data_IF_297428856891
#
_entry.id   IF_297428856891
#
_cell.length_a   1.000
_cell.length_b   1.000
_cell.length_c   1.000
_cell.angle_alpha   90.00
_cell.angle_beta   90.00
_cell.angle_gamma   90.00
#
_symmetry.space_group_name_H-M   'P 1'
#
loop_
_entity.id
_entity.type
_entity.pdbx_description
1 polymer ?
2 water ?
#
# COMPACT_ATOMS: atom_id res chain seq x y z
N UNK A 8 14.38 -6.63 25.70
CA UNK A 8 15.25 -7.00 24.53
C UNK A 8 14.84 -6.21 23.28
N UNK A 9 15.75 -6.12 22.32
CA UNK A 9 15.47 -5.41 21.09
C UNK A 9 15.50 -6.28 19.84
N UNK A 10 14.35 -6.78 19.40
CA UNK A 10 14.32 -7.59 18.19
C UNK A 10 14.65 -6.68 17.02
N UNK A 11 15.71 -7.03 16.28
CA UNK A 11 16.14 -6.22 15.14
C UNK A 11 16.05 -6.97 13.82
N UNK A 12 15.89 -6.20 12.75
CA UNK A 12 15.80 -6.74 11.41
C UNK A 12 15.43 -8.21 11.31
N UNK A 13 16.41 -9.02 10.94
CA UNK A 13 16.22 -10.46 10.79
C UNK A 13 15.13 -11.10 11.66
N UNK A 14 15.22 -10.95 12.98
CA UNK A 14 14.23 -11.57 13.86
C UNK A 14 13.03 -10.69 14.27
N UNK A 15 12.94 -9.51 13.68
CA UNK A 15 11.82 -8.61 13.95
C UNK A 15 10.70 -9.04 13.01
N UNK A 16 9.53 -9.39 13.55
CA UNK A 16 8.37 -9.85 12.79
C UNK A 16 7.67 -8.82 11.90
N UNK A 17 7.65 -7.56 12.33
CA UNK A 17 6.97 -6.53 11.58
C UNK A 17 7.78 -5.93 10.46
N UNK A 18 9.08 -6.19 10.44
CA UNK A 18 9.91 -5.65 9.36
C UNK A 18 9.84 -6.62 8.18
N UNK A 19 9.45 -6.10 7.04
CA UNK A 19 9.33 -6.90 5.83
C UNK A 19 10.26 -6.41 4.74
N UNK A 20 11.48 -6.93 4.76
CA UNK A 20 12.48 -6.53 3.79
C UNK A 20 12.05 -6.89 2.36
N UNK A 21 12.21 -5.92 1.46
CA UNK A 21 11.85 -6.10 0.06
C UNK A 21 12.41 -7.38 -0.54
N UNK A 22 13.69 -7.34 -0.94
CA UNK A 22 14.31 -8.51 -1.56
C UNK A 22 14.54 -9.72 -0.67
N UNK A 23 13.45 -10.29 -0.20
CA UNK A 23 13.46 -11.47 0.66
C UNK A 23 12.02 -11.88 0.92
N UNK A 24 11.16 -10.92 1.21
CA UNK A 24 9.79 -11.26 1.48
C UNK A 24 8.82 -11.16 0.33
N UNK A 25 9.24 -10.48 -0.74
CA UNK A 25 8.37 -10.39 -1.89
C UNK A 25 8.59 -11.63 -2.75
N UNK A 26 7.54 -12.03 -3.46
CA UNK A 26 7.62 -13.16 -4.36
C UNK A 26 7.24 -12.63 -5.74
N UNK A 27 8.16 -12.72 -6.69
CA UNK A 27 7.89 -12.24 -8.04
C UNK A 27 6.99 -13.22 -8.78
N UNK A 28 5.91 -12.69 -9.36
CA UNK A 28 4.97 -13.50 -10.11
C UNK A 28 5.28 -13.37 -11.60
N UNK A 29 5.96 -12.29 -11.97
CA UNK A 29 6.32 -12.07 -13.35
C UNK A 29 7.40 -11.00 -13.44
N UNK A 30 8.27 -11.09 -14.45
CA UNK A 30 9.34 -10.13 -14.61
C UNK A 30 9.98 -10.20 -15.99
N UNK A 31 10.28 -9.04 -16.56
CA UNK A 31 10.92 -8.98 -17.85
C UNK A 31 11.56 -7.60 -18.04
N UNK A 32 11.91 -7.29 -19.28
CA UNK A 32 12.55 -6.03 -19.60
C UNK A 32 11.73 -4.78 -19.29
N UNK A 33 10.41 -4.92 -19.20
CA UNK A 33 9.56 -3.76 -18.97
C UNK A 33 8.85 -3.67 -17.64
N UNK A 34 9.07 -4.64 -16.76
CA UNK A 34 8.42 -4.58 -15.48
C UNK A 34 8.38 -5.88 -14.70
N UNK A 35 7.90 -5.80 -13.47
CA UNK A 35 7.80 -6.96 -12.62
C UNK A 35 6.56 -6.83 -11.75
N UNK A 36 6.03 -7.99 -11.37
CA UNK A 36 4.85 -8.05 -10.53
C UNK A 36 5.20 -9.00 -9.41
N UNK A 37 5.29 -8.49 -8.19
CA UNK A 37 5.59 -9.35 -7.06
C UNK A 37 4.61 -9.17 -5.89
N UNK A 38 4.44 -10.24 -5.13
CA UNK A 38 3.52 -10.27 -4.00
C UNK A 38 4.23 -10.46 -2.67
N UNK A 39 3.86 -9.66 -1.69
CA UNK A 39 4.45 -9.77 -0.37
C UNK A 39 3.95 -11.07 0.25
N UNK A 40 4.71 -11.64 1.18
CA UNK A 40 4.33 -12.89 1.83
C UNK A 40 3.22 -12.64 2.85
N UNK A 41 2.52 -13.71 3.23
CA UNK A 41 1.42 -13.64 4.19
C UNK A 41 1.87 -13.12 5.55
N UNK A 42 1.09 -12.20 6.11
CA UNK A 42 1.40 -11.61 7.39
C UNK A 42 1.26 -12.59 8.54
N UNK A 43 0.04 -13.07 8.77
CA UNK A 43 -0.23 -13.98 9.88
C UNK A 43 0.76 -15.14 10.04
N UNK A 44 1.44 -15.50 8.98
CA UNK A 44 2.42 -16.58 9.00
C UNK A 44 3.50 -16.32 10.01
N UNK A 45 4.02 -15.09 10.01
CA UNK A 45 5.10 -14.65 10.89
C UNK A 45 4.78 -14.38 12.36
N UNK A 46 3.55 -14.00 12.66
CA UNK A 46 3.20 -13.70 14.06
C UNK A 46 1.73 -13.49 14.35
N UNK A 47 1.24 -14.13 15.40
CA UNK A 47 -0.15 -13.98 15.77
C UNK A 47 -0.47 -12.56 16.17
N UNK A 48 0.55 -11.73 16.30
CA UNK A 48 0.29 -10.34 16.64
C UNK A 48 -0.25 -9.61 15.42
N UNK A 49 -0.28 -10.32 14.28
CA UNK A 49 -0.78 -9.78 13.02
C UNK A 49 -1.83 -10.71 12.42
N UNK A 50 -2.51 -11.47 13.28
CA UNK A 50 -3.51 -12.42 12.82
C UNK A 50 -4.56 -11.78 11.90
N UNK A 51 -5.10 -10.66 12.33
CA UNK A 51 -6.12 -9.99 11.57
C UNK A 51 -5.72 -9.37 10.26
N UNK A 52 -4.46 -9.52 9.86
CA UNK A 52 -4.02 -9.01 8.57
C UNK A 52 -4.02 -10.12 7.52
N UNK A 53 -4.28 -11.35 7.97
CA UNK A 53 -4.31 -12.52 7.10
C UNK A 53 -5.18 -12.39 5.86
N UNK A 54 -6.19 -11.53 5.94
CA UNK A 54 -7.09 -11.34 4.81
C UNK A 54 -6.54 -10.38 3.79
N UNK A 55 -5.33 -9.89 4.02
CA UNK A 55 -4.76 -8.94 3.09
C UNK A 55 -3.40 -9.32 2.48
N UNK A 56 -3.20 -8.92 1.24
CA UNK A 56 -1.92 -9.15 0.58
C UNK A 56 -1.44 -7.85 -0.06
N UNK A 57 -0.12 -7.66 -0.08
CA UNK A 57 0.46 -6.48 -0.68
C UNK A 57 1.03 -6.87 -2.03
N UNK A 58 0.78 -6.05 -3.05
CA UNK A 58 1.25 -6.32 -4.38
C UNK A 58 2.04 -5.11 -4.90
N UNK A 59 3.19 -5.36 -5.54
CA UNK A 59 4.01 -4.27 -6.10
C UNK A 59 4.12 -4.45 -7.60
N UNK A 60 4.03 -3.34 -8.30
CA UNK A 60 4.08 -3.36 -9.75
C UNK A 60 5.07 -2.31 -10.21
N UNK A 61 5.92 -2.69 -11.16
CA UNK A 61 6.92 -1.79 -11.72
C UNK A 61 6.73 -1.86 -13.23
N UNK A 62 6.67 -0.71 -13.88
CA UNK A 62 6.45 -0.70 -15.32
C UNK A 62 7.27 0.36 -16.04
N UNK A 63 8.10 -0.07 -16.99
CA UNK A 63 8.92 0.87 -17.74
C UNK A 63 8.03 1.76 -18.62
N UNK A 64 8.53 2.94 -19.01
CA UNK A 64 7.70 3.82 -19.85
C UNK A 64 7.13 3.16 -21.09
N UNK A 65 6.00 3.70 -21.54
CA UNK A 65 5.33 3.22 -22.74
C UNK A 65 5.06 1.71 -22.81
N UNK A 66 4.63 1.11 -21.69
CA UNK A 66 4.32 -0.33 -21.69
C UNK A 66 2.88 -0.55 -21.21
N UNK A 67 2.42 -1.80 -21.30
CA UNK A 67 1.06 -2.14 -20.91
C UNK A 67 0.94 -3.50 -20.25
N UNK A 68 0.12 -3.55 -19.20
CA UNK A 68 -0.17 -4.79 -18.48
C UNK A 68 -1.41 -5.35 -19.17
N UNK A 69 -1.27 -6.48 -19.86
CA UNK A 69 -2.39 -7.07 -20.57
C UNK A 69 -3.67 -7.30 -19.71
N UNK A 70 -4.86 -7.35 -20.35
CA UNK A 70 -6.14 -7.56 -19.66
C UNK A 70 -6.25 -8.80 -18.78
N UNK A 71 -6.79 -8.62 -17.58
CA UNK A 71 -7.00 -9.73 -16.67
C UNK A 71 -7.86 -9.27 -15.52
N UNK A 72 -8.28 -10.22 -14.68
CA UNK A 72 -9.07 -9.91 -13.49
C UNK A 72 -8.67 -10.93 -12.41
N UNK A 73 -8.71 -10.50 -11.15
CA UNK A 73 -8.36 -11.36 -10.02
C UNK A 73 -9.61 -11.53 -9.17
N UNK A 74 -9.55 -12.45 -8.21
CA UNK A 74 -10.72 -12.63 -7.35
C UNK A 74 -10.51 -11.90 -6.03
N UNK A 75 -10.11 -10.64 -6.13
CA UNK A 75 -9.90 -9.82 -4.96
C UNK A 75 -10.22 -8.35 -5.20
N UNK A 76 -10.67 -7.65 -4.17
CA UNK A 76 -10.90 -6.23 -4.30
C UNK A 76 -9.47 -5.69 -4.37
N UNK A 77 -9.31 -4.48 -4.88
CA UNK A 77 -7.96 -3.92 -5.00
C UNK A 77 -7.93 -2.43 -4.71
N UNK A 78 -7.13 -2.02 -3.73
CA UNK A 78 -6.98 -0.59 -3.46
C UNK A 78 -5.71 -0.25 -4.23
N UNK A 79 -5.84 0.53 -5.31
CA UNK A 79 -4.69 0.87 -6.12
C UNK A 79 -4.16 2.28 -5.86
N UNK A 80 -2.86 2.37 -5.55
CA UNK A 80 -2.22 3.63 -5.25
C UNK A 80 -0.97 3.73 -6.12
N UNK A 81 -0.76 4.92 -6.70
CA UNK A 81 0.39 5.17 -7.56
C UNK A 81 1.51 5.86 -6.80
N UNK A 82 2.56 5.12 -6.45
CA UNK A 82 3.68 5.70 -5.69
C UNK A 82 4.46 6.74 -6.46
N UNK A 83 4.85 6.38 -7.68
CA UNK A 83 5.64 7.26 -8.53
C UNK A 83 5.31 7.12 -10.01
N UNK A 84 5.19 8.26 -10.69
CA UNK A 84 4.87 8.23 -12.10
C UNK A 84 3.39 8.48 -12.33
N UNK A 85 2.91 8.10 -13.50
CA UNK A 85 1.50 8.26 -13.84
C UNK A 85 1.12 7.14 -14.77
N UNK A 86 -0.03 6.53 -14.49
CA UNK A 86 -0.49 5.43 -15.30
C UNK A 86 -1.92 5.65 -15.73
N UNK A 87 -2.31 5.03 -16.83
CA UNK A 87 -3.68 5.12 -17.31
C UNK A 87 -4.34 3.78 -17.00
N UNK A 88 -5.24 3.82 -16.02
CA UNK A 88 -5.98 2.66 -15.55
C UNK A 88 -7.33 2.54 -16.27
N UNK A 89 -7.62 1.35 -16.80
CA UNK A 89 -8.87 1.13 -17.51
C UNK A 89 -9.67 -0.06 -17.00
N UNK A 90 -10.92 0.21 -16.64
CA UNK A 90 -11.80 -0.85 -16.18
C UNK A 90 -12.86 -1.07 -17.25
N UNK A 91 -13.12 -2.34 -17.57
CA UNK A 91 -14.12 -2.68 -18.56
C UNK A 91 -15.17 -3.53 -17.87
N UNK A 92 -16.44 -3.30 -18.21
CA UNK A 92 -17.54 -4.06 -17.62
C UNK A 92 -18.41 -4.55 -18.74
N UNK A 93 -19.23 -5.58 -18.49
CA UNK A 93 -20.08 -6.10 -19.55
C UNK A 93 -20.90 -5.04 -20.29
N UNK A 94 -21.14 -3.91 -19.64
CA UNK A 94 -21.92 -2.84 -20.24
C UNK A 94 -21.14 -1.59 -20.63
N UNK A 95 -19.85 -1.55 -20.30
CA UNK A 95 -19.09 -0.36 -20.65
C UNK A 95 -17.68 -0.24 -20.11
N UNK A 96 -16.93 0.64 -20.75
CA UNK A 96 -15.52 0.92 -20.43
C UNK A 96 -15.39 2.19 -19.61
N UNK A 97 -14.31 2.28 -18.85
CA UNK A 97 -14.03 3.45 -18.01
C UNK A 97 -12.54 3.63 -17.83
N UNK A 98 -12.03 4.79 -18.23
CA UNK A 98 -10.61 5.05 -18.10
C UNK A 98 -10.32 6.40 -17.45
N UNK A 99 -9.18 6.46 -16.78
CA UNK A 99 -8.73 7.67 -16.11
C UNK A 99 -7.22 7.66 -16.02
N UNK A 100 -6.62 8.85 -15.99
CA UNK A 100 -5.19 8.94 -15.85
C UNK A 100 -5.00 9.16 -14.36
N UNK A 101 -3.96 8.56 -13.79
CA UNK A 101 -3.69 8.70 -12.38
C UNK A 101 -2.29 9.26 -12.18
N UNK A 102 -2.18 10.35 -11.43
CA UNK A 102 -0.87 10.95 -11.18
C UNK A 102 -0.35 10.33 -9.88
N UNK A 103 0.93 10.56 -9.56
CA UNK A 103 1.46 9.97 -8.34
C UNK A 103 0.70 10.52 -7.13
N UNK A 104 0.26 9.62 -6.27
CA UNK A 104 -0.49 10.03 -5.10
C UNK A 104 -1.96 9.72 -5.25
N UNK A 105 -2.34 9.25 -6.44
CA UNK A 105 -3.73 8.89 -6.74
C UNK A 105 -4.06 7.46 -6.32
N UNK A 106 -5.33 7.23 -6.04
CA UNK A 106 -5.77 5.92 -5.64
C UNK A 106 -7.12 5.61 -6.24
N UNK A 107 -7.49 4.34 -6.22
CA UNK A 107 -8.79 3.92 -6.71
C UNK A 107 -9.02 2.44 -6.45
N UNK A 108 -10.22 2.12 -6.01
CA UNK A 108 -10.64 0.77 -5.71
C UNK A 108 -10.93 0.04 -7.02
N UNK A 109 -10.59 -1.24 -7.05
CA UNK A 109 -10.85 -2.04 -8.24
C UNK A 109 -11.70 -3.24 -7.78
N UNK A 110 -13.04 -3.14 -7.91
CA UNK A 110 -13.95 -4.23 -7.51
C UNK A 110 -13.42 -5.59 -7.96
N UNK A 111 -13.61 -6.61 -7.13
CA UNK A 111 -13.13 -7.96 -7.45
C UNK A 111 -13.80 -8.50 -8.70
N UNK A 112 -13.00 -8.96 -9.66
CA UNK A 112 -13.55 -9.51 -10.89
C UNK A 112 -13.63 -8.54 -12.06
N UNK A 113 -13.34 -7.27 -11.83
CA UNK A 113 -13.39 -6.28 -12.89
C UNK A 113 -12.18 -6.44 -13.81
N UNK A 114 -12.43 -6.83 -15.05
CA UNK A 114 -11.30 -6.93 -15.96
C UNK A 114 -10.71 -5.52 -16.14
N UNK A 115 -9.39 -5.41 -16.21
CA UNK A 115 -8.78 -4.10 -16.36
C UNK A 115 -7.39 -4.20 -16.93
N UNK A 116 -6.76 -3.05 -17.15
CA UNK A 116 -5.40 -3.00 -17.67
C UNK A 116 -4.74 -1.66 -17.36
N UNK A 117 -3.41 -1.63 -17.35
CA UNK A 117 -2.68 -0.39 -17.09
C UNK A 117 -1.63 -0.18 -18.14
N UNK A 118 -1.31 1.09 -18.36
CA UNK A 118 -0.28 1.45 -19.31
C UNK A 118 0.40 2.69 -18.75
N UNK A 119 1.71 2.75 -18.98
CA UNK A 119 2.51 3.87 -18.55
C UNK A 119 2.62 4.76 -19.77
N UNK A 120 1.76 5.78 -19.85
CA UNK A 120 1.77 6.70 -20.99
C UNK A 120 3.10 7.44 -21.14
N UNK A 121 3.68 7.83 -20.00
CA UNK A 121 4.94 8.57 -19.99
C UNK A 121 6.05 7.96 -20.83
N UNK A 122 6.97 8.81 -21.30
CA UNK A 122 8.05 8.35 -22.17
C UNK A 122 9.43 8.13 -21.56
N UNK A 123 9.61 8.33 -20.26
CA UNK A 123 10.92 8.10 -19.65
C UNK A 123 10.90 7.99 -18.14
N UNK A 124 9.73 8.24 -17.56
CA UNK A 124 9.55 8.14 -16.12
C UNK A 124 8.91 6.78 -15.85
N UNK A 125 9.44 6.02 -14.90
CA UNK A 125 8.87 4.71 -14.57
C UNK A 125 7.59 4.81 -13.75
N UNK A 126 6.85 3.71 -13.73
CA UNK A 126 5.59 3.62 -13.00
C UNK A 126 5.75 2.68 -11.81
N UNK A 127 5.39 3.17 -10.63
CA UNK A 127 5.50 2.38 -9.42
C UNK A 127 4.14 2.37 -8.73
N UNK A 128 3.61 1.17 -8.50
CA UNK A 128 2.31 0.99 -7.90
C UNK A 128 2.29 0.04 -6.72
N UNK A 129 1.55 0.41 -5.68
CA UNK A 129 1.42 -0.45 -4.52
C UNK A 129 -0.03 -0.86 -4.60
N UNK A 130 -0.33 -2.11 -4.22
CA UNK A 130 -1.70 -2.63 -4.27
C UNK A 130 -2.06 -3.43 -3.03
N UNK A 131 -3.15 -3.03 -2.39
CA UNK A 131 -3.63 -3.73 -1.22
C UNK A 131 -4.73 -4.63 -1.76
N UNK A 132 -4.59 -5.93 -1.55
CA UNK A 132 -5.55 -6.90 -2.06
C UNK A 132 -6.39 -7.55 -0.99
N UNK A 133 -7.65 -7.85 -1.34
CA UNK A 133 -8.55 -8.51 -0.40
C UNK A 133 -9.24 -9.63 -1.18
N UNK A 134 -8.73 -10.87 -1.05
CA UNK A 134 -9.24 -12.07 -1.73
C UNK A 134 -10.66 -12.45 -1.30
N UNK A 135 -11.38 -13.09 -2.22
CA UNK A 135 -12.74 -13.53 -2.01
C UNK A 135 -12.92 -14.99 -1.61
N UNK A 136 -12.53 -15.90 -2.49
CA UNK A 136 -12.70 -17.33 -2.25
C UNK A 136 -11.83 -17.84 -1.12
N UNK A 137 -10.63 -17.30 -1.02
CA UNK A 137 -9.74 -17.69 0.05
C UNK A 137 -9.17 -16.43 0.66
N UNK A 138 -9.32 -16.31 1.99
CA UNK A 138 -8.83 -15.15 2.74
C UNK A 138 -7.37 -14.81 2.52
N UNK A 139 -6.54 -15.84 2.33
CA UNK A 139 -5.11 -15.62 2.20
C UNK A 139 -4.52 -15.50 0.81
N UNK A 140 -5.25 -15.91 -0.22
CA UNK A 140 -4.70 -15.84 -1.56
C UNK A 140 -5.69 -15.51 -2.67
N UNK A 141 -5.19 -14.85 -3.72
CA UNK A 141 -6.02 -14.51 -4.86
C UNK A 141 -5.46 -15.07 -6.16
N UNK A 142 -6.32 -15.14 -7.18
CA UNK A 142 -5.98 -15.67 -8.49
C UNK A 142 -6.16 -14.70 -9.64
N UNK A 143 -5.07 -14.39 -10.34
CA UNK A 143 -5.13 -13.50 -11.49
C UNK A 143 -5.56 -14.41 -12.63
N UNK A 144 -6.49 -13.95 -13.49
CA UNK A 144 -6.93 -14.74 -14.63
C UNK A 144 -6.64 -13.85 -15.81
N UNK A 145 -5.65 -14.24 -16.63
CA UNK A 145 -5.26 -13.45 -17.77
C UNK A 145 -5.97 -13.86 -19.05
N UNK A 146 -6.51 -12.87 -19.74
CA UNK A 146 -7.23 -13.09 -20.96
C UNK A 146 -6.26 -13.38 -22.11
N UNK A 147 -5.12 -12.71 -22.08
CA UNK A 147 -4.11 -12.87 -23.12
C UNK A 147 -3.52 -14.27 -23.20
N UNK A 148 -2.77 -14.50 -24.27
CA UNK A 148 -2.09 -15.78 -24.51
C UNK A 148 -0.65 -15.43 -24.90
N UNK A 149 0.27 -15.79 -24.01
CA UNK A 149 1.68 -15.49 -24.16
C UNK A 149 2.56 -16.66 -23.73
N UNK A 150 3.84 -16.60 -24.09
CA UNK A 150 4.76 -17.65 -23.71
C UNK A 150 4.87 -17.78 -22.20
N UNK A 151 4.38 -16.79 -21.47
CA UNK A 151 4.45 -16.81 -20.00
C UNK A 151 3.25 -17.51 -19.38
N UNK A 152 2.07 -16.98 -19.62
CA UNK A 152 0.84 -17.55 -19.08
C UNK A 152 -0.06 -17.96 -20.23
N UNK A 153 -1.08 -18.75 -19.92
CA UNK A 153 -2.00 -19.23 -20.93
C UNK A 153 -3.39 -18.62 -20.75
N UNK A 154 -4.05 -18.30 -21.87
CA UNK A 154 -5.37 -17.71 -21.79
C UNK A 154 -6.33 -18.63 -21.08
N UNK A 155 -7.24 -18.03 -20.30
CA UNK A 155 -8.18 -18.85 -19.58
C UNK A 155 -9.27 -19.39 -20.48
N UNK A 156 -9.42 -18.83 -21.68
CA UNK A 156 -10.44 -19.34 -22.59
C UNK A 156 -9.96 -20.69 -23.10
N UNK A 157 -8.66 -20.88 -23.02
CA UNK A 157 -8.05 -22.12 -23.47
C UNK A 157 -8.34 -23.27 -22.49
N UNK A 158 -9.15 -22.98 -21.47
CA UNK A 158 -9.51 -23.99 -20.49
C UNK A 158 -10.83 -24.68 -20.83
N UNK A 159 -11.52 -24.19 -21.84
CA UNK A 159 -12.78 -24.79 -22.23
C UNK A 159 -12.54 -25.80 -23.35
N UNK A 160 -13.44 -26.79 -23.46
CA UNK A 160 -13.33 -27.81 -24.48
C UNK A 160 -13.66 -27.29 -25.88
N UNK A 161 -13.21 -28.03 -26.90
CA UNK A 161 -13.43 -27.66 -28.28
C UNK A 161 -14.91 -27.49 -28.56
N UNK A 162 -15.71 -28.44 -28.09
CA UNK A 162 -17.15 -28.38 -28.30
C UNK A 162 -17.74 -27.08 -27.78
N UNK A 163 -17.27 -26.62 -26.63
CA UNK A 163 -17.74 -25.37 -26.05
C UNK A 163 -17.22 -24.16 -26.82
N UNK A 164 -15.90 -23.99 -26.85
CA UNK A 164 -15.30 -22.88 -27.56
C UNK A 164 -15.88 -22.74 -28.97
N UNK A 165 -16.20 -23.89 -29.58
CA UNK A 165 -16.75 -23.92 -30.93
C UNK A 165 -18.15 -23.36 -30.95
N UNK A 166 -19.00 -23.86 -30.06
CA UNK A 166 -20.37 -23.39 -29.98
C UNK A 166 -20.40 -21.96 -29.48
N UNK A 167 -19.57 -21.69 -28.49
CA UNK A 167 -19.53 -20.36 -27.89
C UNK A 167 -19.12 -19.31 -28.90
N UNK A 168 -18.16 -19.64 -29.74
CA UNK A 168 -17.67 -18.69 -30.71
C UNK A 168 -18.14 -18.84 -32.16
N UNK A 169 -18.79 -19.96 -32.48
CA UNK A 169 -19.29 -20.22 -33.83
C UNK A 169 -18.10 -20.17 -34.80
N UNK A 170 -17.41 -21.28 -34.92
CA UNK A 170 -16.24 -21.38 -35.77
C UNK A 170 -15.50 -22.66 -35.43
N UNK A 171 -14.84 -23.26 -36.41
CA UNK A 171 -14.08 -24.48 -36.16
C UNK A 171 -13.01 -24.14 -35.14
N UNK A 172 -12.65 -25.12 -34.32
CA UNK A 172 -11.65 -24.87 -33.31
C UNK A 172 -10.36 -24.33 -33.92
N UNK A 173 -10.07 -24.77 -35.14
CA UNK A 173 -8.87 -24.33 -35.82
C UNK A 173 -8.80 -22.81 -36.01
N UNK A 174 -9.86 -22.23 -36.57
CA UNK A 174 -9.88 -20.78 -36.78
C UNK A 174 -9.69 -20.08 -35.45
N UNK A 175 -10.25 -20.65 -34.39
CA UNK A 175 -10.13 -20.09 -33.05
C UNK A 175 -8.69 -20.13 -32.55
N UNK A 176 -8.17 -21.35 -32.37
CA UNK A 176 -6.80 -21.55 -31.90
C UNK A 176 -5.79 -20.64 -32.59
N UNK A 177 -6.10 -20.25 -33.83
CA UNK A 177 -5.21 -19.38 -34.59
C UNK A 177 -5.34 -17.94 -34.13
N UNK A 178 -6.56 -17.42 -34.17
CA UNK A 178 -6.79 -16.04 -33.76
C UNK A 178 -6.52 -15.82 -32.27
N UNK A 179 -7.19 -16.59 -31.41
CA UNK A 179 -7.04 -16.38 -29.98
C UNK A 179 -5.86 -17.03 -29.27
N UNK A 180 -5.38 -18.17 -29.75
CA UNK A 180 -4.27 -18.85 -29.09
C UNK A 180 -2.96 -18.81 -29.87
N UNK A 181 -2.21 -19.92 -29.79
CA UNK A 181 -0.95 -20.03 -30.48
C UNK A 181 -0.95 -19.47 -31.90
N UNK A 193 3.65 -15.09 -33.28
CA UNK A 193 2.84 -13.93 -33.62
C UNK A 193 2.26 -13.29 -32.35
N UNK A 194 2.40 -13.97 -31.22
CA UNK A 194 1.91 -13.49 -29.93
C UNK A 194 2.94 -12.63 -29.21
N UNK A 195 2.93 -12.74 -27.88
CA UNK A 195 3.85 -12.00 -27.01
C UNK A 195 4.52 -12.99 -26.08
N UNK A 196 5.59 -12.55 -25.42
CA UNK A 196 6.29 -13.44 -24.51
C UNK A 196 5.95 -13.16 -23.05
N UNK A 197 5.41 -11.98 -22.77
CA UNK A 197 5.07 -11.66 -21.39
C UNK A 197 3.78 -10.88 -21.22
N UNK A 198 3.31 -10.74 -19.98
CA UNK A 198 2.07 -10.02 -19.73
C UNK A 198 2.24 -8.49 -19.79
N UNK A 199 3.49 -8.06 -19.79
CA UNK A 199 3.83 -6.65 -19.89
C UNK A 199 4.50 -6.46 -21.25
N UNK A 200 3.87 -5.65 -22.09
CA UNK A 200 4.39 -5.40 -23.43
C UNK A 200 4.56 -3.92 -23.70
N UNK A 201 5.55 -3.60 -24.53
CA UNK A 201 5.81 -2.22 -24.89
C UNK A 201 4.93 -1.88 -26.09
N UNK A 202 4.63 -0.60 -26.24
CA UNK A 202 3.80 -0.14 -27.34
C UNK A 202 4.47 1.04 -28.02
N UNK A 203 4.01 1.35 -29.23
CA UNK A 203 4.54 2.47 -29.98
C UNK A 203 3.84 3.70 -29.42
N UNK A 204 4.54 4.83 -29.40
CA UNK A 204 3.97 6.06 -28.86
C UNK A 204 2.64 6.40 -29.54
N UNK A 205 2.51 5.95 -30.78
CA UNK A 205 1.31 6.18 -31.57
C UNK A 205 0.17 5.45 -30.87
N UNK A 206 0.42 4.17 -30.55
CA UNK A 206 -0.56 3.33 -29.87
C UNK A 206 -0.96 3.92 -28.52
N UNK A 207 0.03 4.27 -27.71
CA UNK A 207 -0.26 4.83 -26.40
C UNK A 207 -1.13 6.06 -26.53
N UNK A 208 -0.69 7.00 -27.38
CA UNK A 208 -1.46 8.22 -27.59
C UNK A 208 -2.89 7.82 -27.91
N UNK A 209 -3.06 6.68 -28.56
CA UNK A 209 -4.41 6.24 -28.87
C UNK A 209 -5.20 6.05 -27.58
N UNK A 210 -4.77 5.10 -26.75
CA UNK A 210 -5.46 4.86 -25.50
C UNK A 210 -5.00 5.79 -24.39
N UNK A 211 -5.34 7.07 -24.54
CA UNK A 211 -5.01 8.11 -23.57
C UNK A 211 -5.83 9.34 -23.94
N UNK A 212 -6.60 9.23 -25.02
CA UNK A 212 -7.45 10.31 -25.48
C UNK A 212 -8.82 10.14 -24.87
N UNK A 213 -8.92 9.13 -24.00
CA UNK A 213 -10.17 8.81 -23.32
C UNK A 213 -10.00 9.20 -21.86
N UNK A 214 -8.89 8.77 -21.27
CA UNK A 214 -8.54 9.03 -19.88
C UNK A 214 -9.64 9.71 -19.07
N UNK A 226 -17.04 4.75 -7.32
CA UNK A 226 -16.64 6.11 -7.68
C UNK A 226 -15.49 6.17 -8.69
N UNK A 227 -14.81 7.32 -8.71
CA UNK A 227 -13.69 7.54 -9.62
C UNK A 227 -12.43 7.87 -8.82
N UNK A 228 -11.26 7.73 -9.45
CA UNK A 228 -9.98 8.00 -8.77
C UNK A 228 -9.89 9.31 -8.03
N UNK A 229 -9.39 9.24 -6.80
CA UNK A 229 -9.23 10.41 -5.93
C UNK A 229 -7.75 10.57 -5.56
N UNK A 230 -7.36 11.74 -5.06
CA UNK A 230 -5.97 11.95 -4.69
C UNK A 230 -5.72 12.47 -3.28
N UNK A 231 -4.97 11.69 -2.52
CA UNK A 231 -4.62 11.99 -1.14
C UNK A 231 -3.85 13.28 -0.94
N UNK A 232 -2.83 13.52 -1.78
CA UNK A 232 -2.00 14.71 -1.66
C UNK A 232 -2.62 15.95 -2.30
N UNK A 233 -3.95 16.01 -2.35
CA UNK A 233 -4.61 17.16 -2.94
C UNK A 233 -5.54 17.82 -1.94
N UNK A 234 -5.00 18.21 -0.79
CA UNK A 234 -5.80 18.85 0.25
C UNK A 234 -4.99 19.21 1.48
N UNK A 235 -5.51 20.14 2.27
CA UNK A 235 -4.82 20.60 3.47
C UNK A 235 -4.27 19.42 4.27
N UNK A 236 -2.94 19.33 4.41
CA UNK A 236 -2.43 18.20 5.18
C UNK A 236 -2.95 18.28 6.62
N UNK A 237 -2.84 17.18 7.35
CA UNK A 237 -3.30 17.13 8.74
C UNK A 237 -2.29 17.82 9.63
N UNK A 238 -1.02 17.45 9.49
CA UNK A 238 0.05 18.05 10.28
C UNK A 238 1.05 18.64 9.29
N UNK A 239 1.73 19.72 9.69
CA UNK A 239 2.70 20.37 8.81
C UNK A 239 3.65 21.34 9.51
N UNK A 240 4.89 21.38 9.03
CA UNK A 240 5.88 22.30 9.57
C UNK A 240 7.18 22.24 8.76
N UNK A 241 8.19 23.00 9.18
CA UNK A 241 9.45 23.03 8.45
C UNK A 241 9.97 21.64 8.13
N UNK A 242 9.86 20.74 9.09
CA UNK A 242 10.39 19.40 8.91
C UNK A 242 9.58 18.31 8.22
N UNK A 243 8.29 18.57 7.99
CA UNK A 243 7.49 17.57 7.29
C UNK A 243 6.00 17.85 7.33
N UNK A 244 5.28 17.24 6.38
CA UNK A 244 3.82 17.38 6.31
C UNK A 244 3.17 16.01 6.21
N UNK A 245 1.94 15.90 6.74
CA UNK A 245 1.20 14.65 6.80
C UNK A 245 -0.16 14.71 6.09
N UNK A 246 -0.31 13.97 5.00
CA UNK A 246 -1.58 13.92 4.26
C UNK A 246 -2.37 12.66 4.60
N UNK A 247 -3.65 12.80 4.91
CA UNK A 247 -4.45 11.63 5.23
C UNK A 247 -5.88 11.79 4.72
N UNK A 248 -6.43 10.70 4.20
CA UNK A 248 -7.81 10.69 3.72
C UNK A 248 -8.52 9.53 4.41
N UNK A 249 -9.66 9.82 5.03
CA UNK A 249 -10.41 8.81 5.77
C UNK A 249 -11.75 8.36 5.17
N UNK A 250 -12.27 7.22 5.64
CA UNK A 250 -13.54 6.66 5.17
C UNK A 250 -14.72 7.62 5.32
N UNK A 251 -14.67 8.43 6.38
CA UNK A 251 -15.72 9.40 6.65
C UNK A 251 -15.92 10.25 5.41
N UNK A 252 -14.83 10.57 4.73
CA UNK A 252 -14.90 11.41 3.55
C UNK A 252 -14.57 10.77 2.21
N UNK A 253 -15.07 9.56 1.98
CA UNK A 253 -14.81 8.87 0.71
C UNK A 253 -15.43 7.48 0.71
N UNK A 254 -16.45 7.27 -0.12
CA UNK A 254 -17.15 5.97 -0.23
C UNK A 254 -16.28 4.74 -0.49
N UNK A 255 -15.41 4.81 -1.49
CA UNK A 255 -14.55 3.68 -1.83
C UNK A 255 -13.77 3.29 -0.60
N UNK A 256 -13.29 4.29 0.11
CA UNK A 256 -12.52 4.04 1.31
C UNK A 256 -13.42 3.48 2.41
N UNK A 257 -14.67 3.94 2.48
CA UNK A 257 -15.59 3.46 3.50
C UNK A 257 -16.02 2.00 3.35
N UNK A 258 -15.91 1.46 2.14
CA UNK A 258 -16.29 0.06 1.94
C UNK A 258 -15.21 -0.83 2.49
N UNK A 259 -13.97 -0.46 2.18
CA UNK A 259 -12.82 -1.21 2.62
C UNK A 259 -12.57 -0.89 4.09
N UNK A 260 -13.30 0.10 4.59
CA UNK A 260 -13.14 0.54 5.96
C UNK A 260 -11.66 0.75 6.23
N UNK A 261 -11.00 1.56 5.41
CA UNK A 261 -9.59 1.85 5.58
C UNK A 261 -9.21 3.26 5.15
N UNK A 262 -8.05 3.76 5.60
CA UNK A 262 -7.60 5.10 5.23
C UNK A 262 -6.29 5.08 4.45
N UNK A 263 -6.06 6.15 3.69
CA UNK A 263 -4.84 6.26 2.92
C UNK A 263 -4.10 7.35 3.66
N UNK A 264 -2.78 7.31 3.64
CA UNK A 264 -2.00 8.30 4.36
C UNK A 264 -0.61 8.40 3.69
N UNK A 265 -0.16 9.64 3.48
CA UNK A 265 1.14 9.90 2.84
C UNK A 265 1.88 11.03 3.56
N UNK A 266 3.07 10.73 4.07
CA UNK A 266 3.85 11.73 4.80
C UNK A 266 5.33 11.80 4.39
N UNK A 267 5.81 13.01 4.09
CA UNK A 267 7.21 13.22 3.72
C UNK A 267 7.93 14.04 4.77
N UNK A 268 9.14 13.63 5.12
CA UNK A 268 9.94 14.31 6.14
C UNK A 268 11.34 14.63 5.64
N UNK A 269 11.94 15.70 6.17
CA UNK A 269 13.31 16.04 5.78
C UNK A 269 14.24 15.19 6.61
N UNK A 270 15.40 14.82 6.05
CA UNK A 270 16.36 14.00 6.77
C UNK A 270 16.70 14.69 8.09
N UNK A 271 16.85 13.91 9.15
CA UNK A 271 17.17 14.48 10.45
C UNK A 271 15.91 14.67 11.27
N UNK A 272 14.76 14.51 10.62
CA UNK A 272 13.47 14.67 11.26
C UNK A 272 13.11 13.49 12.14
N UNK A 273 12.14 13.74 13.03
CA UNK A 273 11.62 12.71 13.91
C UNK A 273 10.12 12.86 14.04
N UNK A 274 9.41 11.75 13.87
CA UNK A 274 7.96 11.74 14.01
C UNK A 274 7.79 11.22 15.43
N UNK A 275 7.43 12.13 16.33
CA UNK A 275 7.26 11.83 17.76
C UNK A 275 6.45 10.59 18.09
N UNK A 276 6.89 9.83 19.10
CA UNK A 276 6.18 8.61 19.50
C UNK A 276 4.69 8.89 19.51
N UNK A 277 3.93 8.02 18.85
CA UNK A 277 2.48 8.17 18.80
C UNK A 277 1.88 6.80 18.55
N UNK A 278 0.57 6.68 18.69
CA UNK A 278 -0.10 5.42 18.39
C UNK A 278 -1.49 5.64 17.80
N UNK A 279 -1.92 4.72 16.95
CA UNK A 279 -3.24 4.82 16.35
C UNK A 279 -4.22 4.11 17.30
N UNK A 280 -5.36 4.73 17.54
CA UNK A 280 -6.39 4.21 18.43
C UNK A 280 -6.83 2.76 18.12
N UNK A 281 -7.28 2.49 16.89
CA UNK A 281 -7.75 1.15 16.55
C UNK A 281 -7.33 0.65 15.17
N UNK A 282 -6.74 1.51 14.35
CA UNK A 282 -6.37 1.06 13.02
C UNK A 282 -5.02 0.37 12.99
N UNK A 283 -4.92 -0.64 12.16
CA UNK A 283 -3.69 -1.40 12.00
C UNK A 283 -3.07 -0.76 10.79
N UNK A 284 -1.79 -0.44 10.86
CA UNK A 284 -1.15 0.23 9.73
C UNK A 284 -0.08 -0.53 8.95
N UNK A 285 -0.31 -0.62 7.64
CA UNK A 285 0.62 -1.24 6.70
C UNK A 285 1.39 -0.12 6.00
N UNK A 286 2.62 0.19 6.42
CA UNK A 286 3.34 1.26 5.71
C UNK A 286 4.45 0.75 4.76
N UNK A 287 4.58 1.44 3.63
CA UNK A 287 5.57 1.07 2.64
C UNK A 287 6.43 2.29 2.35
N UNK A 288 7.73 2.06 2.22
CA UNK A 288 8.66 3.15 1.96
C UNK A 288 8.74 3.42 0.47
N UNK A 289 8.31 4.60 0.06
CA UNK A 289 8.36 4.97 -1.35
C UNK A 289 9.83 5.22 -1.68
N UNK A 290 10.40 6.29 -1.12
CA UNK A 290 11.79 6.62 -1.35
C UNK A 290 12.40 7.22 -0.11
N UNK A 291 13.67 6.91 0.13
CA UNK A 291 14.36 7.45 1.28
C UNK A 291 14.75 6.34 2.22
N UNK A 292 15.38 6.71 3.32
CA UNK A 292 15.81 5.76 4.35
C UNK A 292 15.21 6.20 5.68
N UNK A 293 15.15 5.29 6.65
CA UNK A 293 14.60 5.63 7.97
C UNK A 293 14.68 4.50 8.98
N UNK A 294 14.85 4.87 10.25
CA UNK A 294 14.90 3.91 11.34
C UNK A 294 13.54 3.94 12.02
N UNK A 295 13.02 2.78 12.37
CA UNK A 295 11.74 2.73 13.04
C UNK A 295 11.87 2.01 14.38
N UNK A 296 11.22 2.58 15.39
CA UNK A 296 11.22 2.02 16.72
C UNK A 296 9.76 1.80 17.07
N UNK A 297 9.42 0.54 17.32
CA UNK A 297 8.07 0.14 17.63
C UNK A 297 8.12 -0.58 18.96
N UNK A 298 7.30 -0.10 19.90
CA UNK A 298 7.19 -0.69 21.23
C UNK A 298 5.93 -1.54 21.27
N UNK A 299 6.10 -2.86 21.33
CA UNK A 299 4.95 -3.73 21.34
C UNK A 299 5.01 -4.85 22.36
N UNK A 300 4.24 -5.90 22.06
CA UNK A 300 4.14 -7.09 22.92
C UNK A 300 5.30 -8.04 22.67
N UNK A 301 5.65 -8.80 23.71
CA UNK A 301 6.76 -9.75 23.62
C UNK A 301 6.36 -10.98 22.79
N UNK A 302 7.21 -11.35 21.83
CA UNK A 302 6.97 -12.49 20.93
C UNK A 302 5.57 -12.47 20.32
N UNK A 312 1.04 -14.23 28.15
CA UNK A 312 -0.03 -13.30 28.51
C UNK A 312 0.38 -12.44 29.71
N UNK A 313 1.50 -11.71 29.55
CA UNK A 313 2.03 -10.84 30.60
C UNK A 313 2.04 -9.37 30.17
N UNK A 314 2.42 -8.48 31.10
CA UNK A 314 2.47 -7.04 30.83
C UNK A 314 3.86 -6.51 30.52
N UNK A 315 4.80 -7.39 30.21
CA UNK A 315 6.13 -6.88 29.90
C UNK A 315 6.12 -6.43 28.44
N UNK A 316 6.80 -5.33 28.17
CA UNK A 316 6.84 -4.77 26.82
C UNK A 316 8.20 -4.95 26.16
N UNK A 317 8.19 -5.32 24.88
CA UNK A 317 9.44 -5.52 24.14
C UNK A 317 9.62 -4.48 23.04
N UNK A 318 10.87 -4.21 22.68
CA UNK A 318 11.14 -3.23 21.64
C UNK A 318 11.51 -3.86 20.30
N UNK A 319 10.97 -3.29 19.23
CA UNK A 319 11.19 -3.77 17.89
C UNK A 319 11.82 -2.66 17.07
N UNK A 320 12.94 -2.95 16.43
CA UNK A 320 13.65 -1.96 15.64
C UNK A 320 14.04 -2.49 14.28
N UNK A 321 14.23 -1.58 13.34
CA UNK A 321 14.62 -1.95 11.99
C UNK A 321 14.95 -0.72 11.15
N UNK A 322 15.78 -0.93 10.13
CA UNK A 322 16.15 0.13 9.21
C UNK A 322 15.38 -0.12 7.94
N UNK A 323 14.56 0.85 7.55
CA UNK A 323 13.74 0.72 6.36
C UNK A 323 14.36 1.43 5.18
N UNK A 324 14.19 0.84 4.01
CA UNK A 324 14.70 1.46 2.79
C UNK A 324 13.70 1.21 1.67
N UNK A 325 13.82 2.03 0.63
CA UNK A 325 12.94 1.97 -0.52
C UNK A 325 12.24 0.64 -0.80
N UNK A 326 10.91 0.67 -0.72
CA UNK A 326 10.05 -0.48 -0.97
C UNK A 326 9.80 -1.42 0.18
N UNK A 327 10.60 -1.36 1.24
CA UNK A 327 10.36 -2.25 2.35
C UNK A 327 8.98 -2.01 2.94
N UNK A 328 8.47 -2.99 3.68
CA UNK A 328 7.16 -2.85 4.30
C UNK A 328 7.25 -3.08 5.79
N UNK A 329 6.59 -2.23 6.56
CA UNK A 329 6.61 -2.36 8.01
C UNK A 329 5.20 -2.29 8.55
N UNK A 330 4.87 -3.25 9.40
CA UNK A 330 3.55 -3.33 9.98
C UNK A 330 3.49 -2.81 11.41
N UNK A 331 2.62 -1.82 11.63
CA UNK A 331 2.43 -1.19 12.92
C UNK A 331 1.09 -1.59 13.52
N UNK A 332 1.08 -2.58 14.43
CA UNK A 332 -0.14 -3.07 15.08
C UNK A 332 -0.93 -1.98 15.80
N UNK A 333 -2.25 -2.12 15.82
CA UNK A 333 -3.12 -1.17 16.48
C UNK A 333 -2.67 -0.96 17.92
N UNK A 334 -2.62 0.30 18.33
CA UNK A 334 -2.24 0.74 19.69
C UNK A 334 -0.79 0.63 20.10
N UNK A 335 0.06 0.06 19.26
CA UNK A 335 1.46 -0.02 19.62
C UNK A 335 2.10 1.34 19.42
N UNK A 336 2.95 1.77 20.38
CA UNK A 336 3.60 3.08 20.22
C UNK A 336 4.76 2.98 19.23
N UNK A 337 4.82 3.91 18.28
CA UNK A 337 5.89 3.90 17.28
C UNK A 337 6.51 5.27 17.03
N UNK A 338 7.79 5.25 16.65
CA UNK A 338 8.56 6.45 16.35
C UNK A 338 9.36 6.23 15.07
N UNK A 339 9.26 7.17 14.15
CA UNK A 339 9.96 7.06 12.88
C UNK A 339 10.99 8.16 12.76
N UNK A 340 12.17 7.80 12.27
CA UNK A 340 13.27 8.74 12.12
C UNK A 340 13.79 8.72 10.68
N UNK A 341 13.64 9.85 9.99
CA UNK A 341 14.07 9.98 8.60
C UNK A 341 15.57 10.24 8.51
N UNK A 342 16.36 9.19 8.25
CA UNK A 342 17.80 9.35 8.14
C UNK A 342 18.15 9.64 6.70
N UNK A 343 17.26 10.40 6.07
CA UNK A 343 17.36 10.81 4.68
C UNK A 343 16.00 11.43 4.35
N UNK A 344 15.89 12.13 3.22
CA UNK A 344 14.61 12.72 2.89
C UNK A 344 13.75 11.61 2.37
N UNK A 345 12.71 11.26 3.12
CA UNK A 345 11.83 10.19 2.70
C UNK A 345 10.36 10.60 2.66
N UNK A 346 9.59 9.74 2.00
CA UNK A 346 8.16 9.89 1.84
C UNK A 346 7.64 8.48 1.96
N UNK A 347 6.60 8.27 2.75
CA UNK A 347 6.04 6.94 2.89
C UNK A 347 4.52 6.92 2.83
N UNK A 348 4.00 5.84 2.28
CA UNK A 348 2.57 5.61 2.16
C UNK A 348 2.16 4.65 3.26
N UNK A 349 0.94 4.78 3.73
CA UNK A 349 0.45 3.89 4.77
C UNK A 349 -1.01 3.60 4.54
N UNK A 350 -1.37 2.32 4.71
CA UNK A 350 -2.75 1.91 4.58
C UNK A 350 -3.20 1.72 6.02
N UNK A 351 -4.43 2.12 6.30
CA UNK A 351 -4.94 1.97 7.64
C UNK A 351 -6.07 0.96 7.56
N UNK A 352 -5.87 -0.21 8.14
CA UNK A 352 -6.91 -1.25 8.15
C UNK A 352 -7.72 -1.02 9.44
N UNK A 353 -9.03 -1.23 9.37
CA UNK A 353 -9.90 -1.04 10.54
C UNK A 353 -9.79 0.42 10.99
N UNK A 354 -9.95 1.32 10.02
CA UNK A 354 -9.77 2.77 10.21
C UNK A 354 -10.85 3.69 10.80
N UNK A 355 -12.11 3.48 10.46
CA UNK A 355 -13.18 4.33 10.93
C UNK A 355 -13.07 4.81 12.37
N UNK A 356 -13.04 6.13 12.55
CA UNK A 356 -12.96 6.73 13.87
C UNK A 356 -11.66 6.44 14.60
N UNK A 357 -10.60 6.21 13.85
CA UNK A 357 -9.30 5.96 14.42
C UNK A 357 -8.67 7.28 14.91
N UNK A 358 -7.89 7.19 15.99
CA UNK A 358 -7.26 8.38 16.55
C UNK A 358 -5.75 8.31 16.73
N UNK A 359 -5.10 9.47 16.54
CA UNK A 359 -3.65 9.56 16.67
C UNK A 359 -3.27 10.16 18.00
N UNK A 360 -2.68 9.33 18.85
CA UNK A 360 -2.27 9.76 20.17
C UNK A 360 -0.77 9.94 20.22
N UNK A 361 -0.36 11.20 20.30
CA UNK A 361 1.05 11.57 20.39
C UNK A 361 1.48 11.60 21.85
N UNK A 362 2.61 10.97 22.14
CA UNK A 362 3.10 10.87 23.51
C UNK A 362 4.10 11.96 23.88
N UNK A 363 4.28 12.90 22.97
CA UNK A 363 5.19 14.02 23.17
C UNK A 363 4.72 15.16 22.28
N UNK A 364 5.22 16.36 22.56
CA UNK A 364 4.83 17.50 21.76
C UNK A 364 3.57 18.20 22.22
N UNK A 365 3.21 19.25 21.51
CA UNK A 365 2.02 20.03 21.83
C UNK A 365 0.73 19.43 21.28
N UNK A 366 0.63 19.36 19.95
CA UNK A 366 -0.59 18.86 19.33
C UNK A 366 -0.90 17.37 19.47
N UNK A 367 -2.13 17.06 19.86
CA UNK A 367 -2.60 15.69 20.02
C UNK A 367 -1.73 14.86 20.97
N UNK A 368 -1.36 15.45 22.10
CA UNK A 368 -0.54 14.78 23.10
C UNK A 368 -1.36 14.29 24.31
N UNK A 369 -1.91 13.07 24.21
CA UNK A 369 -2.71 12.49 25.30
C UNK A 369 -2.03 12.65 26.66
N UNK A 370 -0.73 12.38 26.71
CA UNK A 370 0.06 12.48 27.93
C UNK A 370 -0.34 13.74 28.70
N UNK A 371 -0.36 14.87 27.99
CA UNK A 371 -0.66 16.17 28.58
C UNK A 371 -2.12 16.50 28.84
N UNK A 372 -3.00 15.52 28.75
CA UNK A 372 -4.39 15.78 29.01
C UNK A 372 -4.78 15.14 30.32
N UNK A 373 -3.82 14.39 30.87
CA UNK A 373 -3.98 13.70 32.14
C UNK A 373 -3.82 14.75 33.22
N UNK A 374 -4.80 14.89 34.12
CA UNK A 374 -4.68 15.90 35.18
C UNK A 374 -3.53 15.59 36.15
N UNK A 375 -2.82 16.64 36.54
CA UNK A 375 -1.68 16.56 37.45
C UNK A 375 -1.80 15.53 38.56
N UNK A 376 -2.79 15.71 39.44
CA UNK A 376 -3.01 14.80 40.56
C UNK A 376 -2.90 13.33 40.15
N UNK A 377 -3.07 13.04 38.88
CA UNK A 377 -2.96 11.67 38.42
C UNK A 377 -1.54 11.34 37.98
N UNK A 378 -0.94 12.17 37.13
CA UNK A 378 0.42 11.88 36.68
C UNK A 378 1.42 12.03 37.83
N UNK A 379 0.94 12.59 38.93
CA UNK A 379 1.77 12.78 40.11
C UNK A 379 1.96 11.39 40.75
N UNK A 380 0.90 10.60 40.67
CA UNK A 380 0.88 9.24 41.20
C UNK A 380 1.33 8.26 40.12
N UNK A 381 1.18 8.64 38.86
CA UNK A 381 1.59 7.78 37.75
C UNK A 381 3.11 7.64 37.69
N UNK A 382 3.80 8.78 37.68
CA UNK A 382 5.26 8.80 37.63
C UNK A 382 5.85 9.11 39.00
N UNK A 383 7.08 8.62 39.27
CA UNK A 383 7.69 8.90 40.57
C UNK A 383 7.73 10.39 40.91
N UNK A 384 8.32 11.20 40.03
CA UNK A 384 8.42 12.65 40.26
C UNK A 384 7.07 13.30 40.59
N UNK A 385 7.12 14.56 41.00
CA UNK A 385 5.90 15.28 41.32
C UNK A 385 5.20 15.71 40.04
N UNK A 386 3.88 15.84 40.11
CA UNK A 386 3.11 16.22 38.96
C UNK A 386 3.60 17.48 38.29
N UNK A 387 3.99 18.46 39.09
CA UNK A 387 4.46 19.72 38.53
C UNK A 387 5.73 19.49 37.75
N UNK A 388 6.57 18.57 38.22
CA UNK A 388 7.82 18.26 37.53
C UNK A 388 7.55 17.48 36.25
N UNK A 389 6.78 16.40 36.34
CA UNK A 389 6.47 15.62 35.15
C UNK A 389 5.85 16.56 34.13
N UNK A 390 4.78 17.24 34.52
CA UNK A 390 4.13 18.16 33.61
C UNK A 390 5.18 19.08 32.99
N UNK A 391 5.90 19.81 33.83
CA UNK A 391 6.94 20.73 33.36
C UNK A 391 7.75 20.08 32.24
N UNK A 392 8.20 18.85 32.49
CA UNK A 392 8.98 18.10 31.54
C UNK A 392 8.19 17.93 30.25
N UNK A 393 6.93 17.59 30.39
CA UNK A 393 6.07 17.39 29.23
C UNK A 393 5.98 18.67 28.41
N UNK A 394 5.55 19.75 29.04
CA UNK A 394 5.40 21.03 28.34
C UNK A 394 6.66 21.62 27.71
N UNK A 395 7.82 21.01 27.97
CA UNK A 395 9.08 21.54 27.42
C UNK A 395 9.10 21.58 25.89
N UNK A 396 9.19 20.41 25.26
CA UNK A 396 9.19 20.33 23.80
C UNK A 396 7.98 21.08 23.23
N UNK A 397 8.21 22.28 22.69
CA UNK A 397 7.12 23.09 22.15
C UNK A 397 6.73 22.74 20.73
N UNK A 398 7.42 21.77 20.16
CA UNK A 398 7.16 21.33 18.80
C UNK A 398 6.04 20.29 18.70
N UNK A 399 5.69 19.91 17.48
CA UNK A 399 4.63 18.94 17.25
C UNK A 399 4.90 17.97 16.10
N UNK A 400 4.61 16.70 16.36
CA UNK A 400 4.77 15.60 15.41
C UNK A 400 6.14 15.49 14.74
N UNK A 401 6.48 16.48 13.93
CA UNK A 401 7.73 16.52 13.20
C UNK A 401 8.72 17.44 13.88
N UNK A 402 9.68 16.87 14.60
CA UNK A 402 10.67 17.67 15.30
C UNK A 402 12.07 17.36 14.79
N UNK A 403 13.09 17.81 15.51
CA UNK A 403 14.49 17.60 15.13
C UNK A 403 14.97 16.20 15.50
N UNK A 404 16.28 16.06 15.69
CA UNK A 404 16.91 14.77 16.05
C UNK A 404 18.44 14.86 15.96
#
# INVERSE_FOLDING_TARGET
>A
MIDGAEVSVSRGKNNPFYFNSDRWFHTLFRNQFGHLRVLQRFDQRSKQMQNLENYRVVEFNSKPNTLLLPHHADADFLLVVLNGRAVLTLVNPDGRDSNILEQGHAQKIPAGTTFFLVNPDDEENLRIIKLAVPVNNPHRFQDFFLSSTEAQQSYLQGFSKNILEASFDSDIKEISRVLFGEEGQQQQQGQESQQEGVIVELKREQIRELTKHAKSSSKKSLSSEDQPFNLRNQKPIYSNKLGRWFEITPEKNPQLRDLDMFIRSVDMKEGSLLLPHYNSKAIVILVINEGKANIELVGQREQQKQQEEQEESWEVQRYRAELSEDDVFIIPATYPVAINATSNLNFFAFGINAENNQRNFLAGEKDNVISEIPTEVLDVTFPASGEKVQKLIKKQSESQFVDAQPEQQEREEARKGGKGPFVY
#
